data_IF_439137869235
#
_entry.id   IF_439137869235
#
_cell.length_a   1.000
_cell.length_b   1.000
_cell.length_c   1.000
_cell.angle_alpha   90.00
_cell.angle_beta   90.00
_cell.angle_gamma   90.00
#
_symmetry.space_group_name_H-M   'P 1'
#
loop_
_entity.id
_entity.type
_entity.pdbx_description
1 polymer ?
#
# COMPACT_ATOMS: atom_id res chain seq x y z
N UNK A 1 -10.76 31.00 55.91
CA UNK A 1 -11.39 30.00 56.64
C UNK A 1 -11.15 28.90 55.91
N UNK A 2 -10.33 27.73 56.24
CA UNK A 2 -10.40 27.27 57.59
C UNK A 2 -10.96 25.74 57.47
N UNK A 3 -9.95 24.87 56.99
CA UNK A 3 -9.89 23.77 58.64
C UNK A 3 -10.37 22.28 57.60
N UNK A 4 -10.26 20.99 58.09
CA UNK A 4 -9.63 20.67 58.58
C UNK A 4 -9.91 19.02 57.81
N UNK A 5 -8.71 17.85 57.77
CA UNK A 5 -7.71 17.80 58.54
C UNK A 5 -7.91 16.09 59.54
N UNK A 6 -6.85 14.89 58.87
CA UNK A 6 -6.86 14.01 59.84
C UNK A 6 -7.09 12.40 59.25
N UNK A 7 -6.71 11.44 59.44
CA UNK A 7 -5.19 10.96 59.81
C UNK A 7 -5.79 9.30 59.82
N UNK A 8 -4.20 8.54 58.91
CA UNK A 8 -3.38 7.52 59.40
C UNK A 8 -4.47 6.77 60.07
N UNK A 9 -4.02 5.17 59.94
CA UNK A 9 -4.03 3.89 60.88
C UNK A 9 -3.68 2.86 60.44
N UNK A 10 -2.33 2.74 60.41
CA UNK A 10 -1.36 1.36 59.68
C UNK A 10 -2.29 0.22 60.98
N UNK A 11 -2.17 -0.74 60.54
CA UNK A 11 -1.95 -2.36 61.69
C UNK A 11 -1.54 -3.62 60.75
N UNK A 12 -0.70 -4.12 60.74
CA UNK A 12 -0.17 -5.22 60.34
C UNK A 12 -0.40 -5.98 61.59
N UNK A 13 -0.73 -7.37 61.20
CA UNK A 13 -0.53 -8.60 61.89
C UNK A 13 -0.03 -9.79 60.69
N UNK A 14 1.54 -10.22 61.18
CA UNK A 14 1.87 -11.19 60.98
C UNK A 14 1.74 -12.73 62.01
N UNK A 15 1.10 -13.54 61.30
CA UNK A 15 0.74 -15.07 61.97
C UNK A 15 1.73 -15.69 61.12
N UNK A 16 3.13 -16.71 61.78
CA UNK A 16 3.66 -17.20 61.82
C UNK A 16 3.16 -18.75 61.51
N UNK A 17 3.62 -19.89 61.02
CA UNK A 17 4.12 -21.20 61.39
C UNK A 17 3.36 -22.39 62.32
N UNK A 18 2.81 -23.25 61.65
CA UNK A 18 3.49 -24.43 61.84
C UNK A 18 3.41 -25.65 61.14
N UNK A 19 4.50 -25.97 60.94
CA UNK A 19 5.09 -27.73 60.29
C UNK A 19 5.12 -28.51 61.40
N UNK A 20 3.74 -30.01 60.57
CA UNK A 20 3.73 -30.92 61.62
C UNK A 20 3.98 -31.93 60.80
N UNK A 21 5.39 -32.60 60.95
CA UNK A 21 5.67 -33.55 60.24
C UNK A 21 4.81 -35.21 61.06
N UNK A 22 4.46 -36.38 60.58
CA UNK A 22 4.06 -37.45 61.41
C UNK A 22 4.35 -38.25 60.07
N UNK A 23 5.53 -38.90 60.85
CA UNK A 23 5.79 -40.24 60.15
C UNK A 23 4.65 -41.40 60.48
N UNK A 24 4.07 -41.53 60.05
CA UNK A 24 3.79 -43.70 60.35
C UNK A 24 3.88 -44.84 59.24
N UNK A 25 4.65 -45.75 59.60
CA UNK A 25 4.95 -46.71 58.75
C UNK A 25 3.61 -47.99 59.36
N UNK A 26 2.95 -48.15 57.93
CA UNK A 26 1.91 -49.61 58.16
C UNK A 26 2.20 -50.19 56.89
N UNK A 27 2.35 -51.09 56.64
CA UNK A 27 2.31 -52.24 55.61
C UNK A 27 0.96 -52.97 55.69
N UNK A 28 0.03 -53.51 54.84
CA UNK A 28 -0.80 -53.99 54.56
C UNK A 28 -1.34 -53.95 52.98
N UNK A 29 -1.41 -55.12 52.35
CA UNK A 29 -1.59 -55.21 50.49
C UNK A 29 -3.17 -55.56 50.81
N UNK A 30 -3.37 -54.94 49.64
CA UNK A 30 -4.84 -55.03 49.35
C UNK A 30 -4.66 -54.27 47.86
N UNK A 31 -5.27 -55.47 47.06
CA UNK A 31 -5.30 -55.28 45.26
C UNK A 31 -6.57 -54.32 45.46
N UNK A 32 -6.78 -52.79 44.54
CA UNK A 32 -7.42 -52.02 44.56
C UNK A 32 -7.19 -51.48 42.62
N UNK A 33 -7.86 -51.88 42.17
CA UNK A 33 -7.83 -51.08 40.59
C UNK A 33 -7.65 -49.75 40.81
N UNK A 34 -6.85 -48.98 40.42
CA UNK A 34 -6.80 -47.43 40.78
C UNK A 34 -7.25 -47.22 38.66
N UNK A 35 -8.31 -46.82 38.88
CA UNK A 35 -8.66 -45.80 37.93
C UNK A 35 -8.11 -44.99 38.18
N UNK A 36 -7.07 -44.50 37.27
CA UNK A 36 -6.08 -43.07 36.96
C UNK A 36 -7.44 -42.45 35.59
N UNK A 37 -7.82 -41.39 36.92
CA UNK A 37 -8.33 -40.35 35.89
C UNK A 37 -7.23 -39.82 35.08
N UNK A 38 -7.64 -40.07 33.49
CA UNK A 38 -7.18 -39.28 32.07
C UNK A 38 -7.38 -38.44 32.94
N UNK A 39 -6.69 -37.41 33.50
CA UNK A 39 -6.70 -35.82 33.19
C UNK A 39 -6.57 -35.10 31.63
N UNK A 40 -7.74 -35.81 30.98
CA UNK A 40 -7.58 -35.12 29.61
C UNK A 40 -6.86 -33.28 29.81
N UNK A 41 -6.39 -33.45 30.02
CA UNK A 41 -5.27 -31.85 29.48
C UNK A 41 -6.22 -31.85 28.14
N UNK A 42 -6.91 -31.03 28.30
CA UNK A 42 -7.50 -30.30 26.70
C UNK A 42 -6.18 -29.17 25.96
N UNK A 43 -5.59 -29.90 25.38
CA UNK A 43 -4.79 -28.87 24.77
C UNK A 43 -5.27 -27.77 23.90
N UNK A 44 -5.42 -26.55 25.15
CA UNK A 44 -5.70 -25.68 23.79
C UNK A 44 -5.54 -26.01 22.19
N UNK A 45 -6.41 -26.16 21.43
CA UNK A 45 -6.19 -25.76 19.83
C UNK A 45 -5.49 -24.50 19.54
N UNK A 46 -3.94 -24.66 18.79
CA UNK A 46 -3.29 -23.40 18.55
C UNK A 46 -3.92 -22.39 17.71
N UNK A 47 -3.66 -21.21 18.15
CA UNK A 47 -4.38 -19.80 17.43
C UNK A 47 -3.35 -19.30 16.84
N UNK A 48 -3.55 -18.82 15.86
CA UNK A 48 -2.64 -17.20 15.28
C UNK A 48 -3.61 -15.72 15.51
N UNK A 49 -3.18 -15.12 16.10
CA UNK A 49 -3.29 -13.63 15.46
C UNK A 49 -3.27 -12.83 14.24
N UNK A 50 -4.61 -11.92 13.88
CA UNK A 50 -4.40 -11.51 12.65
C UNK A 50 -4.58 -10.56 13.24
N UNK A 51 -3.96 -9.61 12.52
CA UNK A 51 -4.77 -8.06 12.46
C UNK A 51 -4.47 -7.23 11.17
N UNK A 52 -5.09 -6.20 10.90
CA UNK A 52 -5.22 -5.35 9.96
C UNK A 52 -5.73 -4.52 10.12
N UNK A 53 -5.97 -3.21 8.99
CA UNK A 53 -7.40 -2.06 8.73
C UNK A 53 -8.20 -2.45 7.41
N UNK A 54 -9.25 -1.71 7.98
CA UNK A 54 -10.18 -1.62 6.35
C UNK A 54 -10.16 -0.51 6.29
N UNK A 55 -9.67 -0.24 5.14
CA UNK A 55 -9.38 1.52 4.72
C UNK A 55 -9.65 1.69 3.58
N UNK A 56 -10.89 2.37 2.93
CA UNK A 56 -11.49 3.30 1.56
C UNK A 56 -11.98 4.39 2.24
N UNK A 57 -10.76 5.27 2.85
CA UNK A 57 -11.37 5.93 4.30
C UNK A 57 -11.58 5.29 5.03
N UNK A 58 -11.30 5.56 6.26
CA UNK A 58 -11.48 4.90 7.55
C UNK A 58 -12.68 3.98 7.30
N UNK A 59 -12.48 2.55 7.51
CA UNK A 59 -14.09 1.97 7.65
C UNK A 59 -14.69 1.72 9.23
N UNK A 60 -15.49 2.23 9.79
CA UNK A 60 -15.87 1.82 11.38
C UNK A 60 -16.77 0.94 11.32
N UNK A 61 -16.86 -0.24 12.34
CA UNK A 61 -17.99 -0.68 12.83
C UNK A 61 -18.62 -1.66 11.82
N UNK A 62 -17.69 -2.36 10.33
CA UNK A 62 -17.61 -2.99 9.92
C UNK A 62 -17.38 -4.21 9.85
N UNK A 63 -18.24 -5.57 9.55
CA UNK A 63 -18.17 -6.47 9.81
C UNK A 63 -16.97 -7.70 9.55
N UNK A 64 -15.79 -7.97 9.98
CA UNK A 64 -15.07 -8.49 9.56
C UNK A 64 -14.95 -10.08 9.81
N UNK A 65 -14.48 -10.83 8.86
CA UNK A 65 -14.78 -12.55 8.77
C UNK A 65 -13.87 -12.94 8.38
N UNK A 66 -12.69 -14.40 8.57
CA UNK A 66 -11.96 -14.96 8.31
C UNK A 66 -12.43 -16.42 7.91
N UNK A 67 -11.58 -16.91 6.92
CA UNK A 67 -11.64 -18.57 6.72
C UNK A 67 -10.45 -19.17 5.73
N UNK A 68 -9.99 -19.93 6.39
CA UNK A 68 -8.92 -20.24 6.15
C UNK A 68 -8.89 -21.27 4.72
N UNK A 69 -7.83 -20.97 3.51
CA UNK A 69 -7.75 -21.44 2.45
C UNK A 69 -7.26 -22.68 2.30
N UNK A 70 -7.73 -23.66 2.44
CA UNK A 70 -7.35 -25.17 2.02
C UNK A 70 -7.28 -25.67 1.14
N UNK A 71 -6.32 -26.17 0.31
CA UNK A 71 -6.56 -27.02 -1.08
C UNK A 71 -7.55 -28.22 -0.60
N UNK A 72 -8.14 -28.33 -2.08
CA UNK A 72 -8.87 -29.81 -2.02
C UNK A 72 -8.03 -31.28 -2.15
N UNK A 73 -8.73 -32.22 -2.81
CA UNK A 73 -7.75 -33.21 -3.33
C UNK A 73 -7.51 -33.33 -4.34
N UNK A 74 -7.58 -32.14 -5.33
CA UNK A 74 -7.01 -32.01 -6.47
C UNK A 74 -5.94 -30.43 -6.65
N UNK A 75 -5.37 -29.95 -5.37
CA UNK A 75 -5.11 -29.02 -4.93
C UNK A 75 -5.55 -27.93 -5.31
N UNK A 76 -6.87 -27.77 -5.46
CA UNK A 76 -7.68 -26.05 -5.49
C UNK A 76 -7.94 -25.62 -4.02
N UNK A 77 -7.18 -24.76 -4.53
CA UNK A 77 -6.99 -23.63 -2.80
C UNK A 77 -8.75 -23.09 -3.03
N UNK A 78 -9.40 -23.70 -1.40
CA UNK A 78 -10.82 -22.72 -0.99
C UNK A 78 -11.29 -22.00 0.18
N UNK A 79 -11.81 -21.24 0.24
CA UNK A 79 -12.17 -20.84 1.68
C UNK A 79 -13.40 -22.07 2.15
N UNK A 80 -12.42 -22.67 3.14
CA UNK A 80 -12.99 -23.92 3.82
C UNK A 80 -13.97 -24.14 5.01
N UNK A 81 -13.42 -23.09 5.70
CA UNK A 81 -14.08 -23.26 7.01
C UNK A 81 -13.95 -22.14 7.91
N UNK A 82 -14.67 -21.28 8.47
CA UNK A 82 -14.69 -19.91 9.56
C UNK A 82 -14.01 -20.82 10.43
N UNK A 83 -12.80 -20.12 10.60
CA UNK A 83 -11.61 -20.41 11.87
C UNK A 83 -11.66 -19.11 13.24
N UNK A 84 -12.46 -18.11 12.67
CA UNK A 84 -12.81 -17.17 13.83
C UNK A 84 -13.90 -16.34 14.05
N UNK A 85 -14.19 -16.06 15.37
CA UNK A 85 -15.50 -15.26 15.54
C UNK A 85 -15.29 -13.84 14.75
N UNK A 86 -16.48 -13.27 14.02
CA UNK A 86 -16.42 -12.09 13.47
C UNK A 86 -16.30 -10.85 14.58
N UNK A 87 -15.28 -9.41 13.65
CA UNK A 87 -15.15 -8.82 14.81
C UNK A 87 -15.61 -7.16 13.96
N UNK A 88 -15.97 -6.68 14.56
CA UNK A 88 -16.18 -4.97 13.92
C UNK A 88 -15.19 -4.41 13.97
N UNK A 89 -14.75 -3.39 12.86
CA UNK A 89 -13.82 -2.68 13.01
C UNK A 89 -13.89 -1.86 13.76
N UNK A 90 -12.71 -1.28 14.81
CA UNK A 90 -12.67 0.14 15.62
C UNK A 90 -13.09 1.58 14.81
N UNK A 91 -12.39 2.46 15.40
CA UNK A 91 -12.92 4.11 15.32
C UNK A 91 -11.35 4.08 14.18
N UNK A 92 -10.59 4.17 14.04
CA UNK A 92 -9.08 3.81 13.57
C UNK A 92 -9.22 2.81 12.69
N UNK A 93 -10.55 2.26 11.76
CA UNK A 93 -10.41 1.19 10.97
C UNK A 93 -10.18 -0.38 11.52
N UNK A 94 -8.80 -0.04 12.58
CA UNK A 94 -8.15 -1.35 12.59
C UNK A 94 -9.17 -2.55 13.50
N UNK A 95 -8.67 -3.77 12.90
CA UNK A 95 -9.14 -4.99 13.79
C UNK A 95 -8.16 -6.00 14.01
N UNK A 96 -8.51 -6.66 14.70
CA UNK A 96 -7.54 -8.17 15.25
C UNK A 96 -8.57 -9.01 15.73
N UNK A 97 -8.28 -10.59 15.27
CA UNK A 97 -8.87 -11.38 15.46
C UNK A 97 -7.75 -13.05 15.79
N UNK A 98 -8.17 -14.12 16.70
CA UNK A 98 -7.88 -15.24 16.57
C UNK A 98 -8.45 -16.52 15.81
N UNK A 99 -7.18 -16.91 14.96
CA UNK A 99 -7.95 -17.81 14.08
C UNK A 99 -7.44 -18.92 14.34
N UNK A 100 -8.07 -20.19 14.50
CA UNK A 100 -7.90 -21.32 15.44
C UNK A 100 -7.40 -21.82 14.51
N UNK A 101 -6.17 -23.51 14.44
CA UNK A 101 -4.81 -23.58 14.15
C UNK A 101 -3.67 -22.89 13.49
N UNK A 102 -2.78 -23.98 13.13
CA UNK A 102 -1.02 -23.03 12.98
C UNK A 102 -0.82 -22.04 12.51
N UNK A 103 -0.10 -21.29 12.66
CA UNK A 103 0.67 -20.26 12.07
C UNK A 103 1.19 -20.88 10.47
N UNK A 104 0.23 -21.42 9.65
CA UNK A 104 0.76 -21.94 8.51
C UNK A 104 0.02 -21.71 7.13
N UNK A 105 0.30 -21.28 6.48
CA UNK A 105 -1.15 -21.34 5.06
C UNK A 105 -1.28 -19.84 4.87
N UNK A 106 -2.37 -19.67 4.53
CA UNK A 106 -3.24 -18.42 4.16
C UNK A 106 -4.86 -18.76 4.80
N UNK A 107 -4.99 -16.97 4.95
CA UNK A 107 -6.47 -17.38 5.40
C UNK A 107 -7.12 -15.58 4.16
N UNK A 108 -8.32 -15.94 3.43
CA UNK A 108 -9.67 -15.20 2.94
C UNK A 108 -9.83 -14.28 4.29
N UNK A 109 -10.01 -13.01 4.30
CA UNK A 109 -10.45 -12.05 5.22
C UNK A 109 -11.88 -10.64 4.21
N UNK A 110 -12.70 -10.79 5.00
CA UNK A 110 -13.54 -10.54 4.40
C UNK A 110 -14.65 -9.45 5.15
N UNK A 111 -14.64 -8.11 4.50
CA UNK A 111 -15.42 -6.84 5.45
C UNK A 111 -16.91 -7.23 4.65
N UNK A 112 -18.33 -6.85 5.10
CA UNK A 112 -18.94 -6.73 4.90
C UNK A 112 -19.89 -5.46 5.18
N UNK A 113 -20.39 -4.79 4.85
CA UNK A 113 -21.31 -3.54 5.49
C UNK A 113 -22.72 -3.69 5.99
N UNK A 114 -23.06 -3.05 7.03
CA UNK A 114 -24.48 -2.92 7.51
C UNK A 114 -24.71 -2.06 7.38
N UNK A 115 -26.38 -1.28 7.95
CA UNK A 115 -26.41 -0.21 8.05
C UNK A 115 -26.20 0.74 9.55
N UNK A 116 -25.34 0.12 10.67
CA UNK A 116 -24.29 0.75 11.39
C UNK A 116 -22.90 0.76 10.71
N UNK A 117 -22.29 0.27 10.06
CA UNK A 117 -20.91 0.90 9.40
C UNK A 117 -20.77 2.25 8.40
N UNK A 118 -20.04 3.18 9.08
CA UNK A 118 -19.42 3.97 8.42
C UNK A 118 -18.04 4.05 8.15
N UNK A 119 -18.19 4.79 7.00
CA UNK A 119 -16.41 5.48 6.38
C UNK A 119 -16.45 6.93 6.48
N UNK A 120 -14.97 7.28 6.68
CA UNK A 120 -14.74 8.52 6.94
C UNK A 120 -14.46 9.06 5.36
N UNK A 121 -15.45 10.40 4.89
CA UNK A 121 -14.92 10.72 3.72
C UNK A 121 -13.31 10.66 3.55
N UNK A 122 -12.66 10.15 2.58
CA UNK A 122 -11.06 10.49 2.26
C UNK A 122 -10.95 11.33 1.02
N UNK A 123 -12.01 12.09 0.25
CA UNK A 123 -12.12 12.88 -0.88
C UNK A 123 -11.93 13.80 -0.56
N UNK A 124 -10.99 15.32 -1.04
CA UNK A 124 -11.56 16.65 -0.85
C UNK A 124 -12.25 16.89 -2.38
N UNK A 125 -13.11 18.08 -2.01
CA UNK A 125 -13.46 18.74 -0.24
C UNK A 125 -14.60 17.68 -0.09
N UNK A 126 -15.01 16.90 -0.59
CA UNK A 126 -16.48 16.09 -0.03
C UNK A 126 -16.63 14.87 -1.02
N UNK A 127 -17.38 13.94 -0.40
CA UNK A 127 -17.44 12.65 -0.62
C UNK A 127 -19.12 12.75 -1.34
N UNK A 128 -19.83 12.07 -2.50
CA UNK A 128 -20.71 12.36 -3.36
C UNK A 128 -21.11 10.56 -3.12
N UNK A 129 -22.66 10.58 -2.63
CA UNK A 129 -22.97 9.28 -3.00
C UNK A 129 -25.07 9.75 -3.58
N UNK A 130 -25.49 8.98 -4.61
CA UNK A 130 -26.62 9.19 -5.23
C UNK A 130 -28.02 9.45 -4.01
N UNK A 131 -28.43 10.36 -3.73
CA UNK A 131 -29.84 10.52 -3.15
C UNK A 131 -29.74 11.51 -1.40
N UNK A 132 -28.15 11.52 -1.42
CA UNK A 132 -27.75 12.13 -0.13
C UNK A 132 -27.00 13.50 -0.21
N UNK A 133 -27.18 14.15 0.75
CA UNK A 133 -26.19 15.02 0.92
C UNK A 133 -24.58 14.53 0.70
N UNK A 134 -23.62 15.49 -0.09
CA UNK A 134 -22.23 15.58 0.25
C UNK A 134 -21.94 15.46 1.61
N UNK A 135 -21.24 14.83 1.72
CA UNK A 135 -20.73 14.99 3.12
C UNK A 135 -18.49 15.06 3.05
N UNK A 136 -18.58 15.89 3.73
CA UNK A 136 -17.16 16.55 3.90
C UNK A 136 -16.13 15.85 4.07
N UNK A 137 -14.82 16.27 3.54
CA UNK A 137 -13.41 15.66 4.16
C UNK A 137 -13.51 15.66 5.21
N UNK A 138 -13.31 14.67 6.01
CA UNK A 138 -12.59 14.15 7.53
C UNK A 138 -14.26 13.19 8.07
N UNK A 139 -15.39 13.52 7.78
CA UNK A 139 -16.90 13.25 7.94
C UNK A 139 -17.28 11.54 8.04
N UNK A 140 -17.70 11.20 8.64
CA UNK A 140 -18.45 10.11 8.57
C UNK A 140 -19.81 10.04 7.64
N UNK A 141 -19.77 8.83 6.90
CA UNK A 141 -20.69 8.93 5.31
C UNK A 141 -21.14 7.17 5.93
N UNK A 142 -22.18 6.75 5.43
CA UNK A 142 -22.86 5.69 5.41
C UNK A 142 -22.46 4.65 3.89
N UNK A 143 -22.19 3.64 4.25
CA UNK A 143 -21.92 2.26 3.26
C UNK A 143 -23.57 2.06 2.82
N UNK A 144 -23.89 1.63 1.96
CA UNK A 144 -24.84 0.48 1.32
C UNK A 144 -24.28 -0.95 1.81
N UNK A 145 -25.67 -1.94 1.84
CA UNK A 145 -25.21 -2.81 2.39
C UNK A 145 -24.80 -4.21 1.22
N UNK A 146 -24.69 -3.35 -0.19
CA UNK A 146 -23.60 -4.44 -0.65
C UNK A 146 -22.05 -4.06 -1.20
N UNK A 147 -21.80 -3.04 0.08
CA UNK A 147 -20.61 -2.75 0.18
C UNK A 147 -19.48 -3.89 0.87
N UNK A 148 -18.81 -4.32 0.19
CA UNK A 148 -17.61 -5.21 0.88
C UNK A 148 -16.33 -5.43 0.31
N UNK A 149 -15.42 -5.86 1.13
CA UNK A 149 -13.71 -5.51 0.79
C UNK A 149 -13.49 -6.95 0.82
N UNK A 150 -12.48 -7.32 0.51
CA UNK A 150 -11.66 -8.80 0.42
C UNK A 150 -10.42 -8.31 0.77
N UNK A 151 -9.12 -9.19 1.87
CA UNK A 151 -7.77 -9.45 1.17
C UNK A 151 -7.78 -10.53 1.65
N UNK A 152 -6.16 -10.90 1.91
CA UNK A 152 -5.79 -12.50 2.07
C UNK A 152 -4.64 -11.88 3.63
N UNK A 153 -4.64 -13.16 4.11
CA UNK A 153 -3.99 -13.36 4.95
C UNK A 153 -2.61 -13.99 4.90
N UNK A 154 -1.59 -14.00 4.84
CA UNK A 154 -0.17 -14.99 5.09
C UNK A 154 -0.09 -15.54 6.77
N UNK A 155 -0.37 -16.71 6.99
CA UNK A 155 -0.49 -16.68 8.61
C UNK A 155 0.37 -17.09 9.38
N UNK A 156 2.15 -17.01 8.36
CA UNK A 156 3.22 -16.53 8.93
C UNK A 156 3.85 -15.13 9.79
N UNK A 157 2.79 -13.95 8.82
CA UNK A 157 2.75 -12.53 8.92
C UNK A 157 2.07 -11.92 10.10
N UNK A 158 0.57 -12.91 10.18
CA UNK A 158 -0.95 -12.56 10.90
C UNK A 158 -0.93 -10.98 10.25
N UNK A 159 -0.97 -10.44 8.78
CA UNK A 159 -1.33 -9.05 8.75
C UNK A 159 -2.20 -9.27 7.44
N UNK A 160 -3.60 -8.33 7.46
CA UNK A 160 -4.04 -8.12 6.24
C UNK A 160 -5.17 -7.29 6.11
N UNK A 161 -4.44 -5.94 5.03
CA UNK A 161 -5.17 -5.32 4.57
C UNK A 161 -6.76 -5.51 3.76
N UNK A 162 -7.80 -4.83 4.36
CA UNK A 162 -8.86 -4.86 3.33
C UNK A 162 -9.20 -3.14 2.54
N UNK A 163 -8.85 -3.17 1.87
CA UNK A 163 -8.99 -1.88 0.65
C UNK A 163 -9.66 -2.46 -0.68
N UNK A 164 -10.13 -1.85 -1.39
CA UNK A 164 -10.49 -1.99 -2.96
C UNK A 164 -9.54 -2.60 -3.20
N UNK A 165 -8.13 -2.31 -3.65
CA UNK A 165 -6.97 -2.66 -4.45
C UNK A 165 -6.66 -4.53 -3.66
N UNK A 166 -6.83 -4.96 -2.30
CA UNK A 166 -6.75 -6.23 -2.04
C UNK A 166 -7.93 -6.86 -2.55
N UNK A 167 -9.37 -6.24 -2.44
CA UNK A 167 -10.54 -6.72 -2.91
C UNK A 167 -10.10 -7.29 -4.78
N UNK A 168 -9.70 -6.30 -5.56
CA UNK A 168 -9.16 -6.87 -7.05
C UNK A 168 -7.92 -7.65 -7.00
N UNK A 169 -7.14 -8.24 -5.84
CA UNK A 169 -6.15 -8.73 -6.18
C UNK A 169 -7.22 -10.65 -5.50
N UNK A 170 -7.60 -10.56 -4.56
CA UNK A 170 -8.64 -11.93 -4.35
C UNK A 170 -9.17 -11.94 -5.43
N UNK A 171 -9.99 -11.20 -5.98
CA UNK A 171 -11.14 -11.39 -7.17
C UNK A 171 -10.02 -12.32 -8.60
N UNK A 172 -8.62 -11.43 -8.76
CA UNK A 172 -7.93 -11.86 -9.58
C UNK A 172 -7.35 -13.30 -9.63
N UNK A 173 -6.94 -13.48 -8.56
CA UNK A 173 -6.79 -14.85 -8.06
C UNK A 173 -7.71 -15.79 -7.88
N UNK A 174 -9.08 -15.73 -7.55
CA UNK A 174 -10.06 -16.46 -7.63
C UNK A 174 -9.85 -17.46 -9.54
N UNK A 175 -9.27 -16.30 -10.42
CA UNK A 175 -9.32 -16.84 -11.83
C UNK A 175 -8.25 -18.07 -11.96
N UNK A 176 -7.57 -18.40 -10.81
CA UNK A 176 -6.55 -19.41 -11.22
C UNK A 176 -7.02 -20.39 -11.42
N UNK A 177 -6.30 -21.27 -11.85
CA UNK A 177 -6.48 -23.04 -11.89
C UNK A 177 -6.30 -23.93 -10.56
N UNK A 178 -5.37 -22.73 -9.32
CA UNK A 178 -5.08 -23.89 -8.71
C UNK A 178 -6.29 -22.73 -7.22
N UNK A 179 -7.33 -21.95 -7.48
CA UNK A 179 -8.08 -20.62 -6.81
C UNK A 179 -7.33 -19.96 -6.15
N UNK A 180 -7.37 -19.62 -4.87
CA UNK A 180 -6.67 -19.30 -3.90
C UNK A 180 -5.58 -19.44 -3.24
N UNK A 181 -4.78 -20.14 -3.96
CA UNK A 181 -3.34 -20.88 -3.91
C UNK A 181 -2.24 -19.71 -3.23
N UNK A 182 -1.17 -19.77 -2.69
CA UNK A 182 -0.34 -19.30 -1.76
C UNK A 182 0.44 -18.44 -3.24
N UNK A 183 0.64 -18.77 -4.07
CA UNK A 183 1.46 -18.66 -5.38
C UNK A 183 0.24 -17.92 -6.09
N UNK A 184 -0.98 -18.11 -7.10
CA UNK A 184 -1.77 -17.45 -6.98
C UNK A 184 -2.32 -15.77 -6.47
N UNK A 185 -2.08 -15.96 -5.13
CA UNK A 185 -2.49 -14.75 -4.53
C UNK A 185 -1.00 -13.81 -4.45
N UNK A 186 0.14 -14.03 -4.20
CA UNK A 186 1.15 -13.50 -4.30
C UNK A 186 1.42 -13.18 -5.77
N UNK A 187 1.18 -13.55 -6.84
CA UNK A 187 1.00 -12.98 -8.33
C UNK A 187 0.32 -12.03 -8.45
N UNK A 188 -1.27 -12.45 -7.86
CA UNK A 188 -1.85 -11.45 -8.38
C UNK A 188 -1.92 -10.22 -7.56
N UNK A 189 -1.67 -9.76 -6.28
CA UNK A 189 -1.11 -8.72 -5.13
C UNK A 189 0.09 -7.59 -6.79
N UNK A 190 0.95 -8.80 -6.73
CA UNK A 190 2.34 -8.06 -7.83
C UNK A 190 1.33 -7.81 -8.81
N UNK A 191 0.70 -8.26 -9.35
CA UNK A 191 -0.16 -7.78 -10.69
C UNK A 191 -0.92 -6.60 -10.52
N UNK A 192 -1.58 -6.55 -9.42
CA UNK A 192 -2.47 -5.06 -9.26
C UNK A 192 -1.26 -4.21 -8.83
N UNK A 193 -0.31 -3.92 -8.15
CA UNK A 193 0.56 -3.49 -7.75
C UNK A 193 1.25 -2.66 -9.30
N UNK A 194 1.11 -3.50 -10.21
CA UNK A 194 1.76 -3.24 -11.44
C UNK A 194 0.96 -2.40 -12.19
N UNK A 195 -0.60 -2.79 -12.08
CA UNK A 195 -1.64 -1.89 -12.61
C UNK A 195 -1.76 -0.27 -12.41
N UNK A 196 -1.07 0.13 -10.86
CA UNK A 196 -0.99 1.21 -10.32
C UNK A 196 -0.01 2.01 -10.38
N UNK A 197 1.25 1.35 -10.45
CA UNK A 197 2.81 1.50 -10.68
C UNK A 197 3.13 1.90 -9.09
N UNK A 198 2.77 0.40 -8.41
CA UNK A 198 3.00 0.88 -7.02
C UNK A 198 4.16 -0.36 -6.95
N UNK A 199 5.14 -0.02 -6.36
CA UNK A 199 6.09 -0.65 -5.51
C UNK A 199 5.71 -1.87 -4.81
N UNK A 200 6.31 -2.97 -5.09
CA UNK A 200 6.29 -4.23 -4.64
C UNK A 200 5.85 -4.52 -3.28
N UNK A 201 5.16 -5.63 -3.04
CA UNK A 201 4.68 -5.05 -1.61
C UNK A 201 3.61 -3.93 -0.90
N UNK A 202 3.96 -2.81 -1.70
CA UNK A 202 3.37 -1.57 -1.21
C UNK A 202 1.65 -2.07 -0.87
N UNK A 203 0.92 -2.88 -1.26
CA UNK A 203 -0.05 -3.02 -0.65
C UNK A 203 -0.24 -3.79 0.54
N UNK A 204 0.65 -4.14 1.07
CA UNK A 204 1.03 -5.11 2.53
C UNK A 204 1.51 -3.88 3.12
N UNK A 205 1.83 -2.93 2.95
CA UNK A 205 2.11 -1.49 4.06
C UNK A 205 0.63 -1.51 4.57
N UNK A 206 0.93 -0.81 5.90
CA UNK A 206 -0.24 -0.18 6.70
C UNK A 206 -0.69 1.24 5.85
N UNK A 207 -2.15 1.53 5.58
CA UNK A 207 -2.65 2.23 5.13
C UNK A 207 -3.10 3.28 5.80
N UNK A 208 -2.25 4.73 5.43
CA UNK A 208 -2.45 5.87 6.29
C UNK A 208 -4.14 6.41 6.07
N UNK A 209 -4.20 7.05 7.32
CA UNK A 209 -5.63 8.01 7.14
C UNK A 209 -5.40 9.44 6.83
N UNK A 210 -5.31 9.30 5.43
CA UNK A 210 -6.09 10.45 4.63
C UNK A 210 -6.23 11.80 5.17
N UNK A 211 -7.10 11.41 5.97
CA UNK A 211 -7.66 12.88 6.64
C UNK A 211 -7.26 13.19 7.85
N UNK A 212 -6.01 12.55 8.70
CA UNK A 212 -5.54 12.63 9.37
C UNK A 212 -3.72 12.77 9.15
N UNK A 213 -3.08 13.08 8.51
CA UNK A 213 -1.79 13.20 7.52
C UNK A 213 -1.24 14.36 8.31
N UNK A 214 -1.83 15.13 8.66
CA UNK A 214 -1.24 16.82 9.89
C UNK A 214 -0.54 16.04 10.77
N UNK A 215 -1.42 14.64 11.16
CA UNK A 215 -1.12 14.55 12.56
C UNK A 215 -0.10 12.69 12.53
N UNK A 216 0.45 12.54 11.07
CA UNK A 216 1.10 11.52 11.07
C UNK A 216 2.63 11.75 11.26
N UNK A 217 3.22 11.13 11.68
CA UNK A 217 5.11 11.40 11.35
C UNK A 217 5.83 10.06 10.43
N UNK A 218 5.47 9.39 10.31
CA UNK A 218 5.99 8.38 10.27
C UNK A 218 5.38 7.81 8.47
N UNK A 219 5.18 8.20 7.85
CA UNK A 219 3.99 8.17 6.05
C UNK A 219 4.92 7.88 5.53
N UNK A 220 4.97 6.88 4.49
CA UNK A 220 6.23 6.93 3.55
C UNK A 220 5.23 7.16 2.26
N UNK A 221 5.89 7.65 0.92
CA UNK A 221 5.49 7.87 -0.08
C UNK A 221 4.60 7.19 -0.66
N UNK A 222 5.31 5.18 -0.90
CA UNK A 222 4.61 4.25 -1.23
C UNK A 222 3.72 4.22 -0.08
N UNK A 223 3.33 4.13 0.85
CA UNK A 223 1.57 3.84 1.69
C UNK A 223 0.83 5.21 1.33
N UNK A 224 1.60 6.21 1.18
CA UNK A 224 0.26 7.41 1.21
C UNK A 224 -0.22 6.52 -0.92
N UNK A 225 0.69 6.46 -1.37
CA UNK A 225 0.61 6.38 -3.23
C UNK A 225 -0.56 4.94 -2.97
N UNK A 226 -0.17 4.05 -2.29
CA UNK A 226 -1.56 3.12 -2.02
C UNK A 226 -3.03 3.52 -1.45
N UNK A 227 -2.95 4.66 -0.03
CA UNK A 227 -3.78 4.68 -0.03
C UNK A 227 -4.47 6.43 -0.60
N UNK A 228 -4.11 6.57 -1.68
CA UNK A 228 -4.18 7.44 -2.57
C UNK A 228 -5.17 6.57 -4.05
N UNK A 229 -4.33 5.56 -4.77
CA UNK A 229 -4.93 4.47 -5.56
C UNK A 229 -6.38 4.43 -4.82
N UNK A 230 -6.41 3.76 -3.16
CA UNK A 230 -7.57 3.16 -2.83
C UNK A 230 -9.10 4.34 -2.45
N UNK A 231 -8.53 5.62 -2.17
CA UNK A 231 -9.06 6.76 -2.40
C UNK A 231 -9.70 7.43 -3.60
N UNK A 232 -9.11 7.24 -4.74
CA UNK A 232 -9.75 7.45 -6.12
C UNK A 232 -10.75 6.49 -6.33
N UNK A 233 -11.07 5.53 -6.07
CA UNK A 233 -12.23 4.86 -6.52
C UNK A 233 -14.07 5.40 -6.38
N UNK A 234 -13.42 6.37 -5.07
CA UNK A 234 -14.72 7.00 -4.19
C UNK A 234 -15.29 8.26 -5.32
N UNK A 235 -13.43 8.97 -5.61
CA UNK A 235 -13.46 10.05 -6.34
C UNK A 235 -14.12 10.11 -7.88
N UNK A 236 -13.86 9.45 -8.36
CA UNK A 236 -14.96 8.63 -9.20
C UNK A 236 -16.63 8.65 -9.18
N UNK A 237 -17.11 8.49 -8.30
CA UNK A 237 -18.51 8.51 -7.70
C UNK A 237 -18.44 10.26 -7.98
N UNK A 238 -17.93 11.20 -7.57
CA UNK A 238 -18.06 12.66 -7.39
C UNK A 238 -17.81 13.15 -8.87
N UNK A 239 -16.95 12.55 -9.56
CA UNK A 239 -17.33 13.08 -11.25
C UNK A 239 -17.67 12.77 -12.20
N UNK A 240 -18.44 11.39 -11.72
CA UNK A 240 -19.23 10.83 -12.88
C UNK A 240 -20.42 10.34 -12.18
N UNK A 241 -21.37 10.85 -12.92
CA UNK A 241 -23.14 10.76 -12.67
C UNK A 241 -23.56 9.11 -13.06
N UNK A 242 -22.48 8.19 -13.68
CA UNK A 242 -22.97 6.72 -13.87
C UNK A 242 -23.02 6.40 -12.54
N UNK A 243 -21.81 6.67 -11.39
CA UNK A 243 -21.82 5.69 -10.94
C UNK A 243 -23.10 6.40 -9.51
N UNK A 244 -23.35 5.85 -8.67
CA UNK A 244 -24.40 6.36 -7.44
C UNK A 244 -23.43 6.14 -6.19
N UNK A 245 -23.09 5.60 -6.11
CA UNK A 245 -22.34 4.35 -4.85
C UNK A 245 -20.85 4.27 -5.33
N UNK A 246 -19.78 4.18 -4.36
CA UNK A 246 -18.34 3.46 -4.36
C UNK A 246 -18.86 1.59 -4.81
N UNK A 247 -19.76 0.85 -3.84
CA UNK A 247 -20.44 0.33 -4.09
C UNK A 247 -20.59 -0.52 -5.95
N UNK A 248 -20.96 0.77 -6.30
CA UNK A 248 -21.06 0.58 -8.12
C UNK A 248 -19.96 0.54 -8.96
N UNK A 249 -19.26 1.20 -8.17
CA UNK A 249 -17.69 1.36 -8.69
C UNK A 249 -16.83 0.00 -8.51
N UNK A 250 -16.90 -0.11 -7.40
CA UNK A 250 -16.07 -1.86 -6.85
C UNK A 250 -16.39 -2.73 -7.18
N UNK A 251 -18.09 -2.97 -8.07
CA UNK A 251 -18.77 -4.31 -8.63
C UNK A 251 -18.55 -4.01 -10.04
N UNK A 252 -18.25 -3.04 -11.08
CA UNK A 252 -17.81 -2.58 -11.77
C UNK A 252 -16.43 -3.23 -12.24
N UNK A 253 -15.33 -2.76 -11.38
CA UNK A 253 -13.94 -3.70 -11.47
C UNK A 253 -14.07 -4.46 -11.14
N UNK A 254 -15.15 -5.03 -10.28
CA UNK A 254 -14.49 -6.38 -10.03
C UNK A 254 -15.30 -7.75 -10.95
N UNK A 255 -16.31 -7.02 -11.94
CA UNK A 255 -16.91 -7.90 -12.77
C UNK A 255 -15.99 -7.85 -14.02
N UNK A 256 -15.03 -6.58 -14.28
CA UNK A 256 -14.22 -7.20 -15.31
C UNK A 256 -12.94 -7.88 -15.02
N UNK A 257 -12.54 -7.55 -13.72
CA UNK A 257 -11.34 -8.34 -13.46
C UNK A 257 -11.51 -10.11 -13.28
N UNK A 258 -12.74 -9.98 -12.83
CA UNK A 258 -13.41 -11.90 -12.96
C UNK A 258 -13.42 -12.60 -14.26
N UNK A 259 -13.99 -11.70 -15.12
CA UNK A 259 -14.51 -12.09 -16.47
C UNK A 259 -13.12 -12.16 -17.30
N UNK A 260 -12.11 -10.93 -17.12
CA UNK A 260 -11.54 -10.93 -18.00
C UNK A 260 -9.33 -10.86 -17.81
N UNK A 261 -9.82 -11.28 -16.29
CA UNK A 261 -8.49 -11.13 -15.69
C UNK A 261 -7.70 -9.56 -15.84
N UNK A 262 -8.66 -8.31 -16.29
CA UNK A 262 -7.87 -7.40 -16.69
C UNK A 262 -8.88 -6.19 -16.30
N UNK A 263 -8.43 -5.00 -15.85
CA UNK A 263 -9.27 -3.42 -16.04
C UNK A 263 -9.27 -3.29 -17.40
N UNK A 264 -10.31 -2.62 -18.07
CA UNK A 264 -9.99 -1.89 -19.42
C UNK A 264 -8.92 -0.74 -19.14
N UNK A 265 -8.24 -0.49 -19.99
CA UNK A 265 -6.98 0.49 -19.63
C UNK A 265 -7.70 1.53 -20.37
N UNK A 266 -8.06 1.94 -21.28
CA UNK A 266 -9.30 2.92 -21.46
C UNK A 266 -10.48 3.17 -21.10
N UNK A 267 -11.24 3.81 -20.88
CA UNK A 267 -12.46 4.02 -20.51
C UNK A 267 -12.90 4.07 -22.25
N UNK A 268 -14.39 3.16 -22.22
CA UNK A 268 -15.06 3.51 -23.53
C UNK A 268 -16.66 3.83 -23.31
N UNK A 269 -16.43 4.50 -22.11
CA UNK A 269 -17.65 5.90 -21.38
C UNK A 269 -18.74 4.50 -20.72
N UNK A 270 -18.93 3.39 -20.30
CA UNK A 270 -19.10 2.22 -19.93
C UNK A 270 -18.91 1.98 -18.78
N UNK A 271 -17.80 1.21 -18.64
CA UNK A 271 -17.16 1.02 -17.49
C UNK A 271 -15.95 1.89 -17.34
N UNK A 272 -15.40 1.33 -15.62
CA UNK A 272 -14.65 1.85 -15.16
C UNK A 272 -13.05 1.57 -15.99
N UNK A 273 -12.15 2.61 -16.41
CA UNK A 273 -10.88 2.11 -16.99
C UNK A 273 -9.79 2.06 -15.91
N UNK A 274 -8.69 1.68 -15.81
CA UNK A 274 -7.53 2.41 -15.42
C UNK A 274 -7.04 3.25 -15.10
N UNK A 275 -7.38 4.12 -16.57
CA UNK A 275 -6.87 5.55 -17.15
C UNK A 275 -7.88 6.31 -16.01
N UNK A 276 -9.17 6.06 -15.55
CA UNK A 276 -10.08 7.32 -14.71
C UNK A 276 -9.73 6.96 -13.57
N UNK A 277 -9.46 5.58 -12.83
CA UNK A 277 -8.71 5.83 -11.38
C UNK A 277 -7.27 6.29 -11.16
N UNK A 278 -6.30 6.30 -12.52
CA UNK A 278 -5.13 6.64 -12.28
C UNK A 278 -5.17 8.13 -12.37
N UNK A 279 -5.89 9.24 -12.90
CA UNK A 279 -6.40 10.23 -13.36
C UNK A 279 -6.76 10.75 -12.33
N UNK A 280 -7.94 10.14 -11.35
CA UNK A 280 -8.43 10.69 -10.29
C UNK A 280 -7.16 10.06 -8.70
N UNK A 281 -6.85 9.52 -8.72
CA UNK A 281 -5.46 9.36 -7.92
C UNK A 281 -4.80 10.80 -7.99
N UNK A 282 -4.00 10.95 -9.31
CA UNK A 282 -3.21 12.33 -9.42
C UNK A 282 -4.05 13.68 -9.10
N UNK A 283 -5.37 13.41 -9.60
CA UNK A 283 -6.06 14.75 -9.05
C UNK A 283 -6.68 14.77 -7.46
N UNK A 284 -6.42 14.01 -6.75
CA UNK A 284 -6.63 13.71 -5.41
C UNK A 284 -5.53 13.95 -4.71
N UNK A 285 -4.34 13.41 -5.25
CA UNK A 285 -2.90 13.71 -4.48
C UNK A 285 -2.50 15.15 -4.68
N UNK A 286 -3.13 16.11 -5.51
CA UNK A 286 -3.20 17.75 -5.69
C UNK A 286 -3.84 18.05 -5.12
N UNK A 287 -4.69 17.35 -4.83
CA UNK A 287 -5.94 18.73 -3.67
C UNK A 287 -5.60 18.24 -2.29
N UNK A 288 -5.37 16.97 -2.10
CA UNK A 288 -4.73 16.59 -0.55
C UNK A 288 -3.55 17.92 -0.44
N UNK A 289 -2.43 18.04 -1.38
CA UNK A 289 -1.38 19.17 -0.84
C UNK A 289 -2.00 21.01 -0.34
N UNK A 290 -2.71 20.81 -1.24
CA UNK A 290 -3.85 22.38 -0.70
C UNK A 290 -4.98 22.28 0.68
N UNK A 291 -5.09 20.82 0.74
CA UNK A 291 -5.71 20.13 2.42
C UNK A 291 -4.89 20.14 3.36
N UNK A 292 -3.56 20.04 3.42
CA UNK A 292 -2.17 19.38 4.33
C UNK A 292 -1.53 20.78 4.96
N UNK A 293 -1.35 20.86 6.15
CA UNK A 293 -0.54 21.78 6.84
C UNK A 293 1.09 21.45 6.41
N UNK A 294 1.31 20.01 7.04
CA UNK A 294 2.62 19.75 7.31
C UNK A 294 3.52 19.47 5.67
N UNK A 295 4.30 20.27 5.45
CA UNK A 295 5.13 20.30 4.86
C UNK A 295 6.19 19.25 3.88
N UNK A 296 6.29 18.22 5.10
CA UNK A 296 6.67 17.09 4.29
C UNK A 296 5.99 15.94 4.15
N UNK A 297 4.70 16.22 4.70
CA UNK A 297 3.44 15.26 3.92
C UNK A 297 3.52 16.24 2.48
N UNK A 298 3.25 17.06 2.36
CA UNK A 298 3.20 17.74 0.90
C UNK A 298 3.95 17.41 0.13
N UNK A 299 5.38 17.35 0.68
CA UNK A 299 6.31 16.68 -0.46
C UNK A 299 6.25 15.50 -0.73
N UNK A 300 5.67 14.64 -0.32
CA UNK A 300 5.35 13.29 -0.55
C UNK A 300 3.98 12.89 -1.51
N UNK A 301 3.57 14.39 -0.77
CA UNK A 301 2.11 14.15 -2.08
C UNK A 301 2.29 14.51 -3.42
N UNK A 302 3.16 15.52 -3.53
CA UNK A 302 3.71 16.33 -4.84
C UNK A 302 4.43 14.96 -5.48
N UNK A 303 5.46 14.12 -4.94
CA UNK A 303 6.25 12.68 -5.43
C UNK A 303 4.81 11.77 -6.04
N UNK A 304 3.84 11.95 -5.32
CA UNK A 304 2.41 10.30 -5.40
C UNK A 304 1.50 11.02 -6.57
N UNK A 305 1.80 12.32 -6.82
CA UNK A 305 0.83 13.03 -8.04
C UNK A 305 1.60 12.86 -9.06
N UNK A 306 3.31 13.02 -9.14
CA UNK A 306 4.04 13.18 -10.22
C UNK A 306 4.05 11.51 -10.29
N UNK A 307 3.90 10.65 -9.49
CA UNK A 307 3.75 9.41 -10.20
C UNK A 307 2.44 8.82 -10.52
N UNK A 308 1.37 9.12 -10.11
CA UNK A 308 0.41 9.36 -11.16
C UNK A 308 0.14 9.73 -12.35
N UNK A 309 0.23 10.49 -12.33
CA UNK A 309 0.60 11.40 -13.96
C UNK A 309 1.23 10.62 -14.59
N UNK A 310 2.31 10.32 -14.12
CA UNK A 310 3.63 9.62 -15.31
C UNK A 310 2.98 8.18 -15.56
N UNK A 311 2.20 7.62 -14.58
CA UNK A 311 1.44 5.99 -14.78
C UNK A 311 0.36 6.51 -15.83
N UNK A 312 -0.42 8.00 -15.93
CA UNK A 312 -1.74 8.09 -16.71
C UNK A 312 -0.86 7.87 -18.22
N UNK A 313 0.12 9.10 -18.20
CA UNK A 313 0.74 9.16 -19.62
C UNK A 313 1.56 7.86 -20.17
N UNK A 314 2.36 6.71 -19.65
CA UNK A 314 2.49 5.40 -19.95
C UNK A 314 1.07 5.01 -20.11
N UNK A 315 0.43 4.68 -19.81
CA UNK A 315 -1.29 4.68 -19.83
C UNK A 315 -1.70 5.03 -21.68
N UNK A 316 -1.93 6.07 -21.62
CA UNK A 316 -2.34 6.41 -23.17
C UNK A 316 -0.98 6.87 -24.27
N UNK A 317 0.17 6.53 -24.01
CA UNK A 317 1.35 6.14 -24.70
C UNK A 317 1.40 4.98 -25.79
N UNK A 318 1.37 3.91 -24.34
CA UNK A 318 0.47 2.21 -25.14
C UNK A 318 -0.35 2.36 -26.13
N UNK A 319 -1.00 3.04 -25.99
CA UNK A 319 -2.72 3.47 -26.93
C UNK A 319 -2.25 3.78 -28.35
N UNK A 320 -1.70 4.68 -28.47
CA UNK A 320 -1.49 5.71 -29.46
C UNK A 320 -0.83 5.20 -30.69
N UNK A 321 0.65 4.42 -30.04
CA UNK A 321 1.43 3.49 -30.80
C UNK A 321 0.43 1.74 -31.45
N UNK A 322 -0.66 1.65 -30.20
CA UNK A 322 -1.37 0.37 -30.96
C UNK A 322 -2.50 1.57 -32.15
N UNK A 323 -2.83 2.36 -32.25
CA UNK A 323 -4.14 3.15 -33.11
C UNK A 323 -3.12 3.30 -34.32
N UNK A 324 -1.77 4.06 -34.29
CA UNK A 324 -1.27 4.03 -35.37
C UNK A 324 -0.91 2.38 -36.24
N UNK A 325 -0.81 1.48 -35.61
CA UNK A 325 -0.79 0.27 -36.44
C UNK A 325 -2.03 -0.47 -37.22
N UNK A 326 -2.95 0.37 -37.81
CA UNK A 326 -3.62 -0.29 -38.37
C UNK A 326 -3.59 0.38 -40.24
N UNK A 327 -2.87 -0.62 -40.70
CA UNK A 327 -2.82 -0.37 -42.38
C UNK A 327 -4.21 0.13 -42.92
N UNK A 328 -4.69 1.32 -42.97
CA UNK A 328 -5.26 1.81 -44.00
C UNK A 328 -5.25 0.79 -45.61
N UNK A 329 -6.26 0.26 -45.93
CA UNK A 329 -6.91 -0.34 -46.92
C UNK A 329 -7.04 0.54 -47.96
N UNK A 330 -6.32 1.00 -48.86
CA UNK A 330 -6.29 1.73 -49.68
C UNK A 330 -6.43 0.57 -51.09
N UNK A 331 -7.61 0.50 -51.06
CA UNK A 331 -7.91 -0.18 -52.96
C UNK A 331 -7.28 0.67 -53.90
N UNK A 332 -6.52 0.77 -54.34
CA UNK A 332 -6.02 0.90 -56.17
C UNK A 332 -5.17 -0.24 -56.80
N UNK A 333 -5.89 -0.36 -58.19
CA UNK A 333 -5.77 -1.53 -59.06
C UNK A 333 -4.15 -1.55 -59.58
N UNK A 334 -4.16 -2.56 -59.69
CA UNK A 334 -3.83 -3.77 -60.49
C UNK A 334 -2.59 -2.50 -61.86
N UNK A 335 -1.09 -2.67 -61.76
CA UNK A 335 -0.61 -2.47 -62.78
C UNK A 335 1.08 -3.37 -62.74
N UNK A 336 1.34 -4.15 -63.19
CA UNK A 336 2.57 -4.98 -63.57
C UNK A 336 3.04 -4.86 -65.00
N UNK A 337 4.22 -5.34 -65.47
CA UNK A 337 5.32 -5.37 -64.71
C UNK A 337 6.92 -4.59 -65.49
N UNK A 338 7.95 -4.99 -64.82
CA UNK A 338 9.17 -5.51 -65.73
C UNK A 338 10.48 -4.94 -64.81
N UNK A 339 11.38 -5.52 -65.12
CA UNK A 339 12.69 -5.67 -64.03
C UNK A 339 13.71 -5.15 -65.27
N UNK A 340 14.74 -4.37 -64.09
CA UNK A 340 16.02 -4.30 -64.41
C UNK A 340 16.86 -4.47 -63.12
N UNK A 341 18.25 -4.74 -62.62
CA UNK A 341 19.36 -5.09 -61.71
C UNK A 341 20.73 -3.92 -62.52
N UNK A 342 21.71 -4.30 -61.62
CA UNK A 342 21.84 -4.11 -60.20
C UNK A 342 23.24 -2.72 -60.84
N UNK A 343 23.55 -1.48 -59.61
CA UNK A 343 25.11 -1.55 -59.49
C UNK A 343 25.24 -0.81 -58.00
N UNK A 344 26.22 -1.72 -57.92
CA UNK A 344 27.42 -2.02 -56.70
C UNK A 344 28.01 -0.51 -56.51
N UNK A 345 28.45 -0.10 -55.71
CA UNK A 345 29.30 0.34 -55.61
C UNK A 345 29.73 0.73 -53.72
N UNK A 346 30.29 0.23 -52.77
CA UNK A 346 31.59 0.30 -51.95
C UNK A 346 31.20 1.27 -50.79
N UNK A 347 31.81 0.03 -49.76
CA UNK A 347 32.08 0.72 -48.31
C UNK A 347 32.78 2.02 -47.86
N UNK A 348 32.08 2.96 -47.41
CA UNK A 348 33.43 3.84 -46.07
C UNK A 348 32.83 3.06 -44.48
N UNK A 349 33.76 2.25 -44.00
CA UNK A 349 34.21 2.71 -42.44
C UNK A 349 34.15 4.21 -41.85
N UNK A 350 33.45 4.42 -41.14
CA UNK A 350 33.54 5.43 -40.08
C UNK A 350 33.50 5.25 -38.74
N UNK A 351 34.52 4.79 -38.16
CA UNK A 351 34.33 4.91 -36.40
C UNK A 351 33.38 4.68 -35.72
N UNK A 352 32.51 4.21 -34.86
CA UNK A 352 32.42 4.28 -33.52
C UNK A 352 32.83 5.27 -32.38
N UNK A 353 32.29 6.34 -32.46
CA UNK A 353 32.63 6.61 -30.92
C UNK A 353 31.50 6.50 -30.14
N UNK A 354 31.13 5.83 -29.49
CA UNK A 354 30.04 5.38 -28.13
C UNK A 354 30.30 6.56 -27.11
N UNK A 355 29.14 7.26 -27.53
CA UNK A 355 28.53 8.29 -26.91
C UNK A 355 27.28 7.44 -25.78
N UNK A 356 27.89 7.09 -24.52
CA UNK A 356 26.60 6.84 -23.65
C UNK A 356 25.75 7.85 -23.48
N UNK A 357 25.06 7.59 -24.16
CA UNK A 357 23.69 8.37 -23.86
C UNK A 357 23.36 7.59 -22.74
N UNK A 358 23.26 8.73 -21.63
CA UNK A 358 22.34 8.20 -20.16
C UNK A 358 21.06 7.95 -20.39
N UNK A 359 20.18 6.85 -20.01
CA UNK A 359 19.19 6.08 -20.16
C UNK A 359 17.58 7.16 -20.13
N UNK A 360 16.87 7.39 -20.80
CA UNK A 360 16.06 8.65 -20.87
C UNK A 360 15.67 8.14 -19.14
N UNK A 361 15.40 8.69 -18.39
CA UNK A 361 14.20 9.12 -17.18
C UNK A 361 13.16 9.28 -17.67
N UNK A 362 12.36 8.23 -18.16
CA UNK A 362 11.16 8.39 -18.96
C UNK A 362 9.91 8.55 -17.98
N UNK A 363 10.04 10.16 -17.96
CA UNK A 363 8.47 10.50 -17.29
C UNK A 363 8.80 11.82 -16.36
N UNK A 364 10.05 12.45 -15.72
CA UNK A 364 10.49 13.70 -15.42
C UNK A 364 10.00 15.05 -15.96
N UNK A 365 9.71 16.07 -15.69
CA UNK A 365 9.43 17.23 -16.09
C UNK A 365 10.69 17.75 -17.12
N UNK A 366 10.81 18.15 -18.49
CA UNK A 366 11.99 17.89 -18.78
C UNK A 366 13.11 19.62 -17.99
N UNK A 367 12.50 20.08 -17.35
CA UNK A 367 12.76 21.43 -16.03
C UNK A 367 12.65 20.73 -14.44
N UNK A 368 12.97 19.53 -14.62
CA UNK A 368 12.73 18.98 -13.19
C UNK A 368 14.00 17.56 -12.94
N UNK A 369 14.35 17.60 -12.16
CA UNK A 369 14.92 16.18 -11.54
C UNK A 369 14.52 15.40 -10.19
N UNK A 370 14.01 14.22 -10.75
CA UNK A 370 13.82 13.19 -9.05
C UNK A 370 15.13 12.41 -8.84
N UNK A 371 15.07 12.68 -7.53
CA UNK A 371 16.25 12.43 -6.63
C UNK A 371 15.72 11.17 -5.92
N UNK A 372 15.95 10.39 -5.53
CA UNK A 372 16.28 9.19 -4.62
C UNK A 372 17.94 8.55 -4.13
N UNK A 373 17.11 8.44 -2.80
CA UNK A 373 18.68 7.51 -2.53
C UNK A 373 17.97 6.68 -1.31
N UNK A 374 18.78 5.75 -0.67
CA UNK A 374 19.03 5.04 0.60
C UNK A 374 19.35 6.01 1.86
N UNK A 375 18.97 5.87 2.74
CA UNK A 375 19.23 6.30 3.92
C UNK A 375 20.74 5.19 4.56
N UNK A 376 21.48 5.98 5.30
CA UNK A 376 22.79 5.18 5.74
C UNK A 376 21.80 4.45 6.88
N UNK A 377 22.67 2.90 6.85
CA UNK A 377 22.90 1.73 8.13
C UNK A 377 23.71 2.14 9.45
N UNK A 378 25.28 3.01 8.78
CA UNK A 378 26.00 2.88 9.59
C UNK A 378 26.57 4.78 9.51
N UNK A 379 27.25 4.91 10.62
CA UNK A 379 27.71 6.27 10.56
C UNK A 379 29.50 6.15 10.19
N UNK A 380 30.03 7.19 9.48
CA UNK A 380 31.00 7.33 9.01
C UNK A 380 32.44 6.92 9.99
N UNK A 381 32.08 6.78 11.29
CA UNK A 381 33.18 5.88 12.17
C UNK A 381 33.07 4.50 12.23
N UNK A 382 31.78 3.85 11.40
CA UNK A 382 31.92 2.73 11.42
C UNK A 382 30.66 2.03 12.76
N UNK A 383 29.59 2.65 13.03
CA UNK A 383 28.86 2.58 14.31
C UNK A 383 27.60 2.40 13.32
N UNK A 384 26.74 2.10 13.61
CA UNK A 384 25.47 1.43 13.33
C UNK A 384 24.82 2.49 13.55
N UNK A 385 23.68 3.17 12.56
CA UNK A 385 23.03 4.27 12.65
C UNK A 385 21.72 3.82 12.52
N UNK A 386 20.72 4.20 13.40
CA UNK A 386 19.10 3.57 13.05
C UNK A 386 18.58 4.73 12.50
N UNK A 387 17.48 4.32 12.28
CA UNK A 387 16.14 5.52 11.43
C UNK A 387 16.02 6.70 12.38
N UNK A 388 15.82 6.22 13.98
CA UNK A 388 15.50 6.88 14.75
C UNK A 388 16.73 7.88 15.15
N UNK A 389 17.40 7.57 14.57
CA UNK A 389 18.62 8.36 14.73
C UNK A 389 19.38 9.47 13.72
N UNK A 390 18.53 9.38 12.66
CA UNK A 390 18.37 10.01 11.96
C UNK A 390 17.09 11.11 11.65
N UNK A 391 17.80 12.54 11.77
CA UNK A 391 16.89 13.83 11.46
C UNK A 391 16.37 14.22 10.13
N UNK A 392 16.91 13.31 9.07
CA UNK A 392 16.46 13.76 7.88
C UNK A 392 17.79 14.14 6.82
N UNK A 393 17.23 14.27 6.06
CA UNK A 393 18.46 14.93 4.89
C UNK A 393 18.62 16.15 4.19
N UNK A 394 19.78 16.75 4.13
CA UNK A 394 20.28 18.13 3.39
C UNK A 394 20.54 17.70 1.51
N UNK A 395 19.71 18.32 0.58
CA UNK A 395 20.27 17.73 -0.48
C UNK A 395 20.36 19.43 -1.26
N UNK A 396 21.86 19.41 -1.79
CA UNK A 396 22.66 20.31 -2.24
C UNK A 396 22.72 20.44 -4.09
N UNK A 397 22.27 21.13 -4.54
CA UNK A 397 22.55 21.00 -6.01
C UNK A 397 22.86 22.48 -6.36
N UNK A 398 22.98 23.05 -7.91
CA UNK A 398 23.86 23.73 -8.28
C UNK A 398 24.39 23.41 -9.67
N UNK A 399 24.85 24.85 -10.49
CA UNK A 399 25.32 24.28 -12.32
C UNK A 399 26.30 23.96 -12.26
N UNK A 400 27.45 24.05 -11.33
CA UNK A 400 28.63 23.58 -11.03
C UNK A 400 28.40 22.23 -10.09
N UNK A 401 29.56 21.46 -10.69
CA UNK A 401 29.90 20.05 -9.75
C UNK A 401 30.75 20.45 -8.50
N UNK A 402 31.55 21.19 -8.52
CA UNK A 402 32.12 21.98 -7.43
C UNK A 402 31.44 23.26 -6.71
N UNK A 403 30.66 23.52 -7.00
CA UNK A 403 29.61 24.62 -5.80
C UNK A 403 28.24 24.37 -6.68
N UNK A 404 27.99 23.82 -5.41
CA UNK A 404 26.38 23.41 -5.29
C UNK A 404 25.68 24.23 -4.15
N UNK A 405 25.26 25.64 -4.70
CA UNK A 405 25.12 26.82 -4.04
C UNK A 405 23.78 26.74 -3.31
N UNK A 406 22.78 25.98 -3.91
CA UNK A 406 21.06 25.72 -3.44
C UNK A 406 21.06 24.77 -2.78
N UNK A 407 20.26 24.89 -1.92
CA UNK A 407 19.95 23.67 -0.52
C UNK A 407 18.54 23.55 -0.36
N UNK A 408 18.23 22.24 -0.03
CA UNK A 408 16.57 22.18 0.28
C UNK A 408 16.86 20.54 1.46
N UNK A 409 16.03 21.32 2.67
CA UNK A 409 16.90 20.50 3.51
C UNK A 409 14.95 19.44 3.89
N UNK A 410 15.52 18.68 4.45
CA UNK A 410 14.27 17.47 4.46
C UNK A 410 14.08 17.20 6.27
N UNK A 411 13.21 17.82 6.59
CA UNK A 411 13.34 17.17 8.51
C UNK A 411 12.43 15.53 8.33
N UNK A 412 12.88 14.98 7.45
CA UNK A 412 12.31 13.66 7.82
C UNK A 412 12.91 12.38 6.98
N UNK A 413 12.94 11.41 8.00
CA UNK A 413 14.50 10.55 8.01
C UNK A 413 13.96 9.40 7.02
N UNK A 414 12.33 9.47 7.12
CA UNK A 414 11.83 8.43 5.69
C UNK A 414 11.60 8.79 4.59
N UNK A 415 12.16 9.61 3.90
CA UNK A 415 11.99 10.42 2.92
C UNK A 415 13.01 9.76 2.01
N UNK A 416 13.28 9.04 1.15
CA UNK A 416 13.68 8.27 0.08
C UNK A 416 13.70 9.26 -1.27
N UNK A 417 13.00 9.98 -1.47
CA UNK A 417 12.80 10.65 -2.89
C UNK A 417 12.18 12.07 -2.82
N UNK A 418 13.09 12.66 -3.76
CA UNK A 418 12.80 14.72 -3.94
C UNK A 418 12.54 14.74 -5.49
N UNK A 419 11.32 15.52 -5.78
CA UNK A 419 11.35 15.71 -7.01
C UNK A 419 11.96 17.57 -6.91
N UNK A 420 13.07 17.86 -7.37
CA UNK A 420 13.25 19.61 -7.81
C UNK A 420 13.06 19.93 -9.19
N UNK A 421 12.34 20.93 -8.95
CA UNK A 421 11.09 21.52 -10.21
C UNK A 421 11.54 22.70 -10.21
N UNK A 422 10.94 23.34 -11.56
CA UNK A 422 11.83 24.60 -11.97
C UNK A 422 13.07 25.18 -12.76
N UNK A 423 13.87 23.92 -13.02
CA UNK A 423 15.01 24.01 -13.18
C UNK A 423 15.54 24.50 -14.54
N UNK A 424 16.16 26.03 -14.54
CA UNK A 424 16.75 26.44 -15.98
C UNK A 424 17.46 25.31 -16.93
N UNK A 425 17.39 25.45 -17.98
CA UNK A 425 18.55 24.62 -19.09
C UNK A 425 19.77 24.66 -18.63
N UNK A 426 20.35 24.00 -18.56
CA UNK A 426 21.79 23.48 -18.04
C UNK A 426 21.95 22.23 -17.44
N UNK A 427 23.40 21.86 -17.37
CA UNK A 427 23.53 21.00 -16.73
C UNK A 427 23.52 20.83 -15.11
N UNK A 428 22.88 20.70 -14.15
CA UNK A 428 22.41 20.29 -12.87
C UNK A 428 22.97 19.42 -12.29
N UNK A 429 23.89 19.96 -11.01
CA UNK A 429 24.47 19.09 -10.22
C UNK A 429 24.02 18.73 -8.74
N UNK A 430 24.16 17.35 -8.18
CA UNK A 430 23.22 16.95 -7.09
C UNK A 430 24.03 16.74 -5.73
N UNK A 431 23.81 16.79 -4.65
CA UNK A 431 24.63 15.49 -3.94
C UNK A 431 23.81 15.50 -2.36
N UNK A 432 23.37 14.71 -1.48
CA UNK A 432 22.91 14.43 -0.15
C UNK A 432 23.66 14.21 0.77
N UNK A 433 23.10 15.02 1.73
CA UNK A 433 23.55 14.07 3.39
C UNK A 433 22.65 13.98 4.21
N UNK A 434 22.94 13.36 4.99
CA UNK A 434 22.05 13.15 6.16
C UNK A 434 22.82 13.32 7.22
N UNK A 435 21.54 14.38 8.26
CA UNK A 435 21.59 14.90 9.66
C UNK A 435 21.18 14.39 10.79
N UNK A 436 21.73 13.99 11.17
CA UNK A 436 21.40 13.34 13.10
C UNK A 436 20.60 13.88 13.70
N UNK A 437 19.80 13.36 14.83
CA UNK A 437 19.16 13.74 15.82
C UNK A 437 19.92 14.99 17.20
N UNK A 438 21.54 14.67 17.03
CA UNK A 438 22.34 15.56 17.31
C UNK A 438 22.64 16.40 16.36
N UNK A 439 22.55 16.69 15.65
CA UNK A 439 22.61 17.79 14.38
C UNK A 439 24.13 17.72 13.56
N UNK A 440 24.57 16.70 13.96
CA UNK A 440 25.64 16.41 13.37
C UNK A 440 25.34 16.06 11.63
N UNK A 441 26.59 16.47 10.79
CA UNK A 441 25.89 16.33 9.25
C UNK A 441 26.75 15.50 8.48
N UNK A 442 26.28 14.09 7.72
CA UNK A 442 26.93 13.83 7.12
C UNK A 442 28.21 14.61 6.07
N UNK A 443 29.24 13.63 5.73
CA UNK A 443 29.60 14.17 4.19
C UNK A 443 28.65 14.06 3.09
N UNK A 444 28.79 14.72 2.19
CA UNK A 444 28.20 14.46 1.11
C UNK A 444 27.99 13.59 0.02
N UNK A 445 26.75 12.83 -0.50
CA UNK A 445 27.61 11.99 -1.18
C UNK A 445 28.39 12.05 -2.53
N UNK A 446 28.33 11.41 -3.50
CA UNK A 446 29.11 11.49 -4.36
C UNK A 446 27.93 12.35 -5.88
N UNK A 447 28.09 13.41 -6.40
CA UNK A 447 27.48 14.05 -7.20
C UNK A 447 27.27 13.54 -8.58
N UNK A 448 25.67 13.65 -8.92
CA UNK A 448 25.64 13.38 -9.56
C UNK A 448 25.12 14.60 -10.66
N UNK A 449 24.64 14.28 -11.64
CA UNK A 449 24.15 15.46 -12.97
C UNK A 449 23.09 14.87 -13.85
N UNK A 450 21.76 15.88 -14.30
CA UNK A 450 21.31 16.06 -14.78
C UNK A 450 21.12 17.21 -16.10
N UNK A 451 21.31 16.87 -17.38
CA UNK A 451 21.21 17.37 -18.02
C UNK A 451 19.62 18.57 -18.15
N UNK A 452 18.99 19.61 -18.10
CA UNK A 452 17.50 20.22 -18.16
C UNK A 452 17.57 20.85 -19.50
#
# INVERSE_FOLDING_TARGET
MAYCGKKLSKHGLLISSTLVLLSGCGMESASESSNAAVQNQSSAEPTVDIAGAAMKGVIRQGLVTATRLIADVDGYYLPQRSAAKPVLTGEDGSYEFKLRGKADGWALVELGADSGTRMICDVVPNCQRAGFAPVAFGEPMGLDSSFSLRGAADLTLGNANLTPLTHLAITLAERSTSGLSPEALASAYARVESWFDLANGAMLLAPPDLTRLDSMVDVTADALQVAIANAAFLALVNDDARWNSISDVIADVTSQVSNTGQLSVLGDGTNVALSDIVAAAALLASDLQGAIEQSVIVQKLVVVEYRYVQRFKSIADVYEENDTSIPETSDTENTAPTPEEPVDTEQEETADTGTDEPASTDGVPANAALLGWTAPLTRENGESLAMSEIAGFEVVYGLSSTTLDQSLAIGDSSVDELLVDELAEGTWYFAIRTLDTDGNRSKLSDVVSKQI
#
